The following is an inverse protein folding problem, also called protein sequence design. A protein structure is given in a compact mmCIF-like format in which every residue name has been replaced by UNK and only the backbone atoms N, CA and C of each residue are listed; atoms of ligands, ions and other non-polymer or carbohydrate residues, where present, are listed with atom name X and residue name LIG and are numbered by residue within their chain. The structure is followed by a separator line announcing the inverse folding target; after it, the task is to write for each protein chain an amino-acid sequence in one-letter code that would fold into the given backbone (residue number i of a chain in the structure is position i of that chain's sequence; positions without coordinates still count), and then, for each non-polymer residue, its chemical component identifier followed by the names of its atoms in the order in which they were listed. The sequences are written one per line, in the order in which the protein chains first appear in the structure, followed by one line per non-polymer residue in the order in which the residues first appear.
data_IF_326439345844
#
_entry.id   IF_326439345844
#
_cell.length_a   1.000
_cell.length_b   1.000
_cell.length_c   1.000
_cell.angle_alpha   90.00
_cell.angle_beta   90.00
_cell.angle_gamma   90.00
#
_symmetry.space_group_name_H-M   'P 1'
#
loop_
_entity.id
_entity.type
_entity.pdbx_description
1 polymer ?
#
# COMPACT_ATOMS: atom_id res chain seq x y z
N UNK A 1 38.40 -41.55 61.75
CA UNK A 1 37.42 -42.23 61.39
C UNK A 1 37.83 -42.25 59.55
N UNK A 2 38.33 -43.03 59.23
CA UNK A 2 38.18 -44.43 59.06
C UNK A 2 36.72 -44.93 58.52
N UNK A 3 36.40 -45.81 57.31
CA UNK A 3 37.23 -46.01 56.38
C UNK A 3 36.88 -46.34 54.84
N UNK A 4 37.88 -46.27 53.73
CA UNK A 4 38.14 -47.66 52.88
C UNK A 4 37.12 -48.29 52.48
N UNK A 5 36.17 -48.40 51.49
CA UNK A 5 36.87 -48.67 49.65
C UNK A 5 36.70 -50.62 49.73
N UNK A 6 36.49 -51.09 48.25
CA UNK A 6 36.71 -52.44 48.03
C UNK A 6 35.55 -53.29 48.31
N UNK A 7 35.41 -54.43 47.50
CA UNK A 7 35.82 -54.85 46.62
C UNK A 7 34.25 -56.60 46.00
N UNK A 8 34.10 -57.29 44.94
CA UNK A 8 34.28 -57.22 43.87
C UNK A 8 33.99 -58.15 42.89
N UNK A 9 34.08 -57.96 41.23
CA UNK A 9 33.86 -59.38 40.73
C UNK A 9 32.91 -60.51 40.36
N UNK A 10 32.09 -60.51 39.30
CA UNK A 10 32.31 -61.77 38.13
C UNK A 10 32.11 -61.67 36.99
N UNK A 11 32.42 -62.97 36.35
CA UNK A 11 32.51 -62.89 34.58
C UNK A 11 31.20 -63.36 33.63
N UNK A 12 31.07 -62.91 32.51
CA UNK A 12 29.57 -63.53 31.61
C UNK A 12 30.52 -64.81 31.28
N UNK A 13 29.14 -65.73 31.10
CA UNK A 13 29.72 -66.24 29.61
C UNK A 13 28.17 -66.51 28.96
N UNK A 14 28.09 -66.55 27.46
CA UNK A 14 27.65 -67.01 26.10
C UNK A 14 26.26 -67.55 26.42
N UNK A 15 25.03 -67.08 25.78
CA UNK A 15 24.38 -67.28 24.56
C UNK A 15 23.41 -69.21 24.54
N UNK A 16 22.72 -69.30 24.59
CA UNK A 16 22.06 -70.21 23.85
C UNK A 16 20.38 -69.68 23.13
N UNK A 17 20.26 -70.09 21.65
CA UNK A 17 18.82 -69.65 21.14
C UNK A 17 17.84 -71.06 21.53
N UNK A 18 17.00 -70.35 21.77
CA UNK A 18 15.65 -71.07 21.23
C UNK A 18 14.44 -70.68 20.99
N UNK A 19 14.01 -70.72 19.06
CA UNK A 19 12.76 -70.52 19.05
C UNK A 19 11.99 -71.15 18.71
N UNK A 20 10.38 -70.85 19.34
CA UNK A 20 8.97 -71.43 19.08
C UNK A 20 8.05 -70.28 18.92
N UNK A 21 6.65 -70.34 18.21
CA UNK A 21 6.09 -69.48 17.67
C UNK A 21 4.48 -69.09 18.16
N UNK A 22 4.19 -68.61 18.10
CA UNK A 22 2.47 -68.14 18.57
C UNK A 22 2.21 -68.25 20.05
N UNK A 23 1.31 -67.18 20.06
CA UNK A 23 0.69 -66.67 21.60
C UNK A 23 0.23 -64.80 21.63
N UNK A 24 -1.12 -64.87 21.05
CA UNK A 24 -1.42 -63.64 20.53
C UNK A 24 -1.96 -62.92 21.73
N UNK A 25 -1.73 -61.64 21.74
CA UNK A 25 -2.70 -60.38 22.44
C UNK A 25 -2.43 -58.91 22.13
N UNK A 26 -3.57 -59.04 20.84
CA UNK A 26 -3.45 -57.42 20.51
C UNK A 26 -2.49 -56.15 21.10
N UNK A 27 -2.65 -55.55 19.63
CA UNK A 27 -2.64 -54.23 19.94
C UNK A 27 -2.51 -53.78 18.19
N UNK A 28 -3.47 -52.70 17.62
CA UNK A 28 -3.51 -52.50 16.48
C UNK A 28 -4.68 -52.99 15.82
N UNK A 29 -5.32 -53.18 16.08
CA UNK A 29 -6.78 -53.88 15.43
C UNK A 29 -6.79 -52.57 14.04
N UNK A 30 -5.94 -52.40 12.78
CA UNK A 30 -6.18 -51.72 12.37
C UNK A 30 -6.57 -52.16 11.08
N UNK A 31 -8.31 -51.79 11.45
CA UNK A 31 -9.72 -51.57 10.82
C UNK A 31 -9.24 -50.78 10.03
N UNK A 32 -9.23 -51.06 8.19
CA UNK A 32 -8.86 -50.03 7.03
C UNK A 32 -10.01 -49.10 7.30
N UNK A 33 -9.87 -48.08 7.55
CA UNK A 33 -10.91 -46.65 7.48
C UNK A 33 -10.99 -46.21 6.46
N UNK A 34 -10.85 -47.27 5.46
CA UNK A 34 -11.74 -46.68 3.91
C UNK A 34 -12.83 -46.18 3.97
N UNK A 35 -13.01 -45.14 4.90
CA UNK A 35 -13.80 -44.43 4.34
C UNK A 35 -13.67 -43.57 3.26
N UNK A 36 -14.24 -43.73 1.94
CA UNK A 36 -13.66 -43.16 0.45
C UNK A 36 -13.81 -41.76 0.34
N UNK A 37 -13.12 -40.84 1.63
CA UNK A 37 -13.32 -39.76 1.76
C UNK A 37 -12.42 -39.30 0.67
N UNK A 38 -12.64 -38.26 -0.26
CA UNK A 38 -12.44 -37.85 -1.32
C UNK A 38 -10.88 -37.15 -0.79
N UNK A 39 -10.49 -37.63 -1.96
CA UNK A 39 -8.49 -37.78 -2.58
C UNK A 39 -8.54 -36.26 -3.22
N UNK A 40 -9.52 -35.57 -3.52
CA UNK A 40 -8.90 -34.17 -3.88
C UNK A 40 -8.38 -33.67 -2.77
N UNK A 41 -7.40 -32.69 -4.01
CA UNK A 41 -6.53 -31.48 -3.10
C UNK A 41 -7.85 -30.16 -2.91
N UNK A 42 -7.70 -29.00 -1.79
CA UNK A 42 -7.66 -28.41 -1.49
C UNK A 42 -6.88 -27.32 -2.13
N UNK A 43 -7.52 -26.46 -2.82
CA UNK A 43 -6.42 -25.06 -3.11
C UNK A 43 -6.90 -24.01 -2.23
N UNK A 44 -6.23 -23.21 -1.85
CA UNK A 44 -5.89 -21.94 -1.20
C UNK A 44 -5.29 -21.03 -1.72
N UNK A 45 -5.18 -19.60 -1.85
CA UNK A 45 -4.61 -18.41 -2.42
C UNK A 45 -4.36 -18.11 -0.78
N UNK A 46 -3.33 -17.73 -0.19
CA UNK A 46 -2.72 -16.71 1.05
C UNK A 46 -2.35 -15.43 0.09
N UNK A 47 -2.84 -14.87 0.81
CA UNK A 47 -2.67 -12.99 0.37
C UNK A 47 -1.56 -12.29 1.63
N UNK A 48 -1.06 -11.27 1.41
CA UNK A 48 0.11 -10.87 2.15
C UNK A 48 0.18 -9.22 2.00
N UNK A 49 0.47 -8.16 2.88
CA UNK A 49 0.98 -6.92 2.20
C UNK A 49 2.03 -6.93 3.41
N UNK A 50 3.26 -7.28 3.19
CA UNK A 50 4.53 -6.86 3.95
C UNK A 50 5.21 -5.57 3.03
N UNK A 51 4.53 -5.52 1.93
CA UNK A 51 5.47 -3.85 0.94
C UNK A 51 5.19 -2.58 1.60
N UNK A 52 5.35 -2.38 2.79
CA UNK A 52 4.71 -1.54 3.24
C UNK A 52 6.40 -0.76 3.94
N UNK A 53 6.32 0.51 4.90
CA UNK A 53 7.36 0.57 4.83
C UNK A 53 8.11 0.25 6.89
N UNK A 54 6.96 -0.10 7.06
CA UNK A 54 7.20 -1.07 8.57
C UNK A 54 7.72 -2.46 8.43
N UNK A 55 7.79 -3.04 7.24
CA UNK A 55 8.37 -4.38 6.53
C UNK A 55 7.64 -5.44 7.43
N UNK A 56 6.22 -5.28 7.70
CA UNK A 56 5.69 -6.17 8.38
C UNK A 56 4.25 -6.58 7.52
N UNK A 57 3.73 -7.61 7.26
CA UNK A 57 2.38 -8.17 6.82
C UNK A 57 1.15 -7.28 7.45
N UNK A 58 0.53 -6.44 7.07
CA UNK A 58 -0.42 -5.69 7.47
C UNK A 58 -2.17 -6.68 6.79
N UNK A 59 -1.97 -7.45 5.87
CA UNK A 59 -3.41 -7.74 5.12
C UNK A 59 -4.40 -8.10 6.14
N UNK A 60 -4.55 -8.63 7.53
CA UNK A 60 -5.56 -9.06 8.01
C UNK A 60 -5.87 -7.68 8.40
N UNK A 61 -4.75 -6.50 9.20
CA UNK A 61 -5.17 -5.61 9.55
C UNK A 61 -5.91 -4.39 8.45
N UNK A 62 -5.31 -4.09 7.65
CA UNK A 62 -6.13 -3.13 6.71
C UNK A 62 -7.15 -3.54 5.99
N UNK A 63 -6.62 -5.22 5.39
CA UNK A 63 -8.06 -4.91 3.38
C UNK A 63 -9.00 -5.64 3.98
N UNK A 64 -10.08 -5.29 3.64
CA UNK A 64 -11.52 -5.63 3.83
C UNK A 64 -11.84 -6.38 3.13
N UNK A 65 -11.84 -6.55 1.82
CA UNK A 65 -12.46 -7.58 0.82
C UNK A 65 -11.40 -7.29 -0.40
N UNK A 66 -11.22 -8.70 -1.01
CA UNK A 66 -10.28 -8.62 -1.95
C UNK A 66 -10.96 -9.63 -3.46
N UNK A 67 -10.54 -9.26 -4.33
CA UNK A 67 -10.85 -10.11 -5.67
C UNK A 67 -10.21 -10.45 -6.32
N UNK A 68 -9.87 -11.69 -6.23
CA UNK A 68 -8.83 -12.87 -7.31
C UNK A 68 -9.38 -13.29 -8.94
N UNK A 69 -8.19 -12.48 -9.52
CA UNK A 69 -8.79 -12.82 -11.09
C UNK A 69 -7.56 -14.21 -11.21
N UNK A 70 -7.57 -15.32 -12.03
CA UNK A 70 -7.40 -16.51 -12.57
C UNK A 70 -6.79 -16.48 -13.93
N UNK A 71 -6.26 -16.40 -14.84
CA UNK A 71 -6.46 -16.25 -16.34
C UNK A 71 -5.01 -17.17 -16.85
N UNK A 72 -5.36 -18.20 -18.04
CA UNK A 72 -4.65 -19.17 -18.94
C UNK A 72 -3.36 -18.66 -19.44
N UNK A 73 -2.93 -19.76 -19.39
CA UNK A 73 -1.42 -19.27 -20.93
C UNK A 73 -1.78 -18.63 -21.69
N UNK A 74 -3.07 -18.16 -22.36
CA UNK A 74 -3.80 -17.56 -24.03
C UNK A 74 -4.08 -15.66 -22.74
N UNK A 75 -4.12 -16.12 -21.28
CA UNK A 75 -4.57 -14.47 -21.03
C UNK A 75 -5.70 -14.66 -20.71
N UNK A 76 -6.73 -15.76 -21.24
CA UNK A 76 -8.25 -15.93 -21.04
C UNK A 76 -8.42 -15.66 -19.60
N UNK A 77 -9.61 -15.36 -19.18
CA UNK A 77 -9.98 -15.30 -17.19
C UNK A 77 -10.86 -16.55 -17.63
N UNK A 78 -10.34 -17.60 -16.76
CA UNK A 78 -10.56 -18.72 -16.10
C UNK A 78 -11.97 -18.65 -14.88
N UNK A 79 -11.09 -18.46 -14.20
CA UNK A 79 -12.00 -18.18 -12.55
C UNK A 79 -11.58 -17.10 -11.68
N UNK A 80 -12.76 -15.97 -11.25
CA UNK A 80 -12.55 -14.92 -10.46
C UNK A 80 -13.56 -15.28 -9.37
N UNK A 81 -13.05 -14.89 -8.16
CA UNK A 81 -13.46 -14.73 -7.06
C UNK A 81 -13.89 -13.62 -6.19
N UNK A 82 -14.54 -13.03 -5.08
CA UNK A 82 -14.33 -12.03 -4.47
C UNK A 82 -14.80 -12.05 -3.31
N UNK A 83 -14.13 -12.10 -2.04
CA UNK A 83 -14.73 -12.37 -0.66
C UNK A 83 -14.45 -10.83 0.48
N UNK A 84 -15.17 -10.85 1.47
CA UNK A 84 -15.06 -9.48 2.08
C UNK A 84 -15.53 -9.80 3.75
N UNK A 85 -15.51 -8.88 4.04
CA UNK A 85 -15.45 -8.81 6.08
C UNK A 85 -14.74 -9.52 7.17
N UNK A 86 -14.96 -9.89 8.17
CA UNK A 86 -14.23 -10.20 9.23
C UNK A 86 -13.30 -11.42 9.28
N UNK A 87 -13.55 -12.15 7.99
CA UNK A 87 -12.99 -13.50 7.55
C UNK A 87 -11.37 -13.00 7.33
N UNK A 88 -11.80 -11.97 6.80
CA UNK A 88 -9.68 -11.55 6.24
C UNK A 88 -9.31 -10.90 6.95
N UNK A 89 -9.55 -10.68 8.61
CA UNK A 89 -8.93 -10.40 9.67
C UNK A 89 -8.13 -11.11 10.41
N UNK A 90 -8.74 -12.53 9.86
CA UNK A 90 -8.49 -13.82 11.28
C UNK A 90 -7.08 -13.78 11.24
N UNK A 91 -6.23 -13.69 10.32
CA UNK A 91 -5.01 -14.15 10.07
C UNK A 91 -4.51 -15.78 9.74
N UNK A 92 -5.40 -16.32 9.85
CA UNK A 92 -5.04 -17.48 8.95
C UNK A 92 -6.25 -17.69 7.65
N UNK A 93 -6.76 -16.38 7.10
CA UNK A 93 -7.40 -16.43 5.76
C UNK A 93 -6.71 -16.86 4.69
N UNK A 94 -7.66 -17.49 4.31
CA UNK A 94 -6.97 -18.68 2.83
C UNK A 94 -8.29 -18.83 2.10
N UNK A 95 -8.23 -18.10 0.57
CA UNK A 95 -9.32 -18.15 -0.39
C UNK A 95 -9.27 -19.15 -1.32
N UNK A 96 -10.24 -20.59 -0.78
CA UNK A 96 -10.66 -21.80 -1.09
C UNK A 96 -11.18 -21.62 -2.64
N UNK A 97 -10.14 -22.24 -3.79
CA UNK A 97 -10.49 -22.19 -5.54
C UNK A 97 -10.91 -23.81 -6.00
N UNK A 98 -11.59 -23.99 -6.59
CA UNK A 98 -12.23 -24.79 -7.71
C UNK A 98 -10.56 -25.53 -8.68
N UNK A 99 -9.59 -24.16 -8.79
CA UNK A 99 -8.87 -24.71 -9.89
C UNK A 99 -7.28 -24.63 -8.74
N UNK A 100 -6.34 -25.31 -9.28
CA UNK A 100 -4.99 -25.06 -9.01
C UNK A 100 -3.90 -23.82 -9.43
N UNK A 101 -4.01 -23.02 -7.88
CA UNK A 101 -3.42 -22.04 -8.71
C UNK A 101 -2.18 -21.78 -9.25
N UNK A 102 -1.11 -22.91 -8.79
CA UNK A 102 0.12 -22.55 -9.36
C UNK A 102 -0.07 -22.74 -11.15
N UNK A 103 -0.80 -23.43 -11.74
CA UNK A 103 -1.14 -22.98 -13.04
C UNK A 103 -1.47 -22.04 -14.20
N UNK A 104 -1.57 -20.92 -13.05
CA UNK A 104 -2.22 -19.94 -13.83
C UNK A 104 -1.77 -18.56 -13.45
N UNK A 105 -2.13 -17.29 -13.82
CA UNK A 105 -1.38 -16.17 -13.76
C UNK A 105 -2.67 -15.42 -13.09
N UNK A 106 -2.35 -15.48 -11.34
CA UNK A 106 -3.27 -14.99 -10.62
C UNK A 106 -3.14 -13.28 -10.48
N UNK A 107 -4.12 -12.59 -10.47
CA UNK A 107 -4.08 -11.33 -10.36
C UNK A 107 -4.84 -10.75 -9.24
N UNK A 108 -4.47 -10.38 -8.24
CA UNK A 108 -5.43 -9.72 -6.93
C UNK A 108 -5.24 -8.17 -6.69
N UNK A 109 -6.96 -7.67 -6.42
CA UNK A 109 -7.20 -6.29 -6.65
C UNK A 109 -8.52 -6.41 -5.19
N UNK A 110 -7.41 -5.70 -4.33
CA UNK A 110 -8.12 -5.46 -2.71
C UNK A 110 -8.62 -4.17 -2.14
N UNK A 111 -9.71 -4.03 -1.46
CA UNK A 111 -10.02 -3.17 -1.18
C UNK A 111 -11.06 -2.08 -2.29
N UNK A 112 -11.45 -2.77 -2.99
CA UNK A 112 -12.14 -2.36 -3.71
C UNK A 112 -13.91 -1.71 -3.71
N UNK A 113 -14.11 -0.51 -4.06
CA UNK A 113 -15.93 -0.07 -3.52
C UNK A 113 -16.11 0.85 -4.85
N UNK A 114 -17.07 0.76 -5.39
CA UNK A 114 -17.95 1.35 -6.11
C UNK A 114 -18.40 2.86 -6.27
N UNK A 115 -17.07 3.53 -4.91
CA UNK A 115 -17.39 4.66 -4.92
C UNK A 115 -15.76 5.75 -5.42
N UNK A 116 -15.11 4.77 -5.00
CA UNK A 116 -13.59 5.20 -5.27
C UNK A 116 -13.12 4.87 -6.46
N UNK A 117 -13.14 3.38 -7.16
CA UNK A 117 -12.78 2.58 -8.08
C UNK A 117 -13.84 1.94 -9.03
N UNK A 118 -13.99 2.29 -10.49
CA UNK A 118 -14.40 1.46 -11.22
C UNK A 118 -14.02 0.51 -12.07
N UNK A 119 -14.30 -0.72 -12.03
CA UNK A 119 -13.60 -2.41 -12.65
C UNK A 119 -14.89 -2.40 -13.48
N UNK A 120 -14.13 -2.73 -14.73
CA UNK A 120 -15.28 -3.45 -15.30
C UNK A 120 -15.87 -5.06 -15.44
N UNK A 121 -17.04 -5.41 -15.50
CA UNK A 121 -17.45 -6.35 -15.01
C UNK A 121 -16.93 -7.86 -16.16
N UNK A 122 -16.17 -8.33 -15.98
CA UNK A 122 -15.72 -9.52 -16.69
C UNK A 122 -16.55 -10.51 -16.76
N UNK A 123 -16.09 -11.58 -17.49
CA UNK A 123 -16.85 -13.44 -17.44
C UNK A 123 -16.16 -13.88 -17.99
N UNK A 124 -15.92 -15.29 -16.95
CA UNK A 124 -14.36 -16.48 -17.46
C UNK A 124 -15.32 -16.47 -18.65
N UNK A 125 -14.34 -17.57 -19.76
CA UNK A 125 -14.23 -17.86 -21.00
C UNK A 125 -14.47 -16.61 -21.74
N UNK A 126 -14.43 -15.03 -21.57
CA UNK A 126 -15.36 -14.23 -22.63
C UNK A 126 -13.99 -12.60 -22.28
N UNK A 127 -13.21 -12.70 -21.31
CA UNK A 127 -12.98 -11.78 -20.63
C UNK A 127 -10.87 -12.36 -20.99
N UNK A 128 -10.27 -11.54 -21.21
CA UNK A 128 -8.67 -11.58 -21.50
C UNK A 128 -8.50 -10.40 -20.45
N UNK A 129 -6.95 -10.93 -20.15
CA UNK A 129 -6.17 -10.16 -19.17
C UNK A 129 -6.13 -9.04 -19.36
N UNK A 130 -6.16 -8.52 -20.82
CA UNK A 130 -6.10 -6.88 -20.52
C UNK A 130 -7.42 -6.15 -20.84
N UNK A 131 -8.39 -6.78 -20.58
CA UNK A 131 -10.00 -6.01 -19.90
C UNK A 131 -9.66 -5.76 -18.38
N UNK A 132 -8.77 -6.33 -17.80
CA UNK A 132 -8.69 -5.97 -16.28
C UNK A 132 -8.28 -4.69 -16.25
N UNK A 133 -8.80 -4.00 -15.96
CA UNK A 133 -8.16 -2.20 -15.33
C UNK A 133 -8.86 -2.04 -14.46
N UNK A 134 -8.48 -0.54 -13.17
CA UNK A 134 -9.01 0.09 -12.30
C UNK A 134 -9.15 1.47 -12.81
N UNK A 135 -10.06 2.07 -13.10
CA UNK A 135 -9.89 3.70 -13.05
C UNK A 135 -10.63 4.34 -12.28
N UNK A 136 -10.21 5.29 -11.19
CA UNK A 136 -10.34 6.03 -9.89
C UNK A 136 -11.42 7.17 -10.59
N UNK A 137 -12.51 6.90 -9.81
CA UNK A 137 -13.69 7.51 -10.29
C UNK A 137 -13.72 8.96 -9.88
N UNK A 138 -14.27 9.56 -10.82
CA UNK A 138 -13.89 11.04 -11.03
C UNK A 138 -14.96 11.95 -11.19
N UNK A 139 -15.49 12.94 -10.96
CA UNK A 139 -16.51 14.40 -11.04
C UNK A 139 -15.69 14.38 -12.81
N UNK A 140 -16.72 14.65 -13.75
CA UNK A 140 -16.53 15.23 -14.37
C UNK A 140 -17.23 16.32 -15.11
N UNK A 141 -16.27 17.45 -15.51
CA UNK A 141 -17.16 19.16 -15.54
C UNK A 141 -17.35 19.02 -17.18
N UNK A 142 -16.52 18.17 -18.11
CA UNK A 142 -16.50 18.56 -19.83
C UNK A 142 -17.10 17.18 -20.00
N UNK A 143 -17.24 16.70 -21.45
CA UNK A 143 -17.31 15.45 -21.81
C UNK A 143 -15.92 15.28 -22.41
N UNK A 144 -15.39 13.63 -22.09
CA UNK A 144 -14.25 14.01 -22.48
C UNK A 144 -13.41 13.55 -24.21
N UNK A 145 -12.70 14.23 -24.81
CA UNK A 145 -12.86 14.47 -26.03
C UNK A 145 -11.52 13.81 -26.58
N UNK A 146 -10.84 13.13 -25.94
CA UNK A 146 -9.42 12.36 -26.19
C UNK A 146 -9.05 11.70 -24.59
N UNK A 147 -8.72 11.07 -24.47
CA UNK A 147 -7.55 10.34 -23.31
C UNK A 147 -6.39 10.85 -23.23
N UNK A 148 -5.77 11.13 -21.88
CA UNK A 148 -4.22 11.52 -21.88
C UNK A 148 -3.97 13.07 -21.27
N UNK A 149 -2.87 12.72 -20.75
CA UNK A 149 -2.67 14.19 -19.76
C UNK A 149 -2.13 15.48 -21.04
N UNK A 150 -2.86 16.28 -20.29
CA UNK A 150 -2.73 17.76 -21.04
C UNK A 150 -3.00 19.12 -19.89
N UNK A 151 -2.31 19.45 -19.73
CA UNK A 151 -2.29 20.84 -18.76
C UNK A 151 -3.36 21.96 -19.03
N UNK A 152 -4.52 21.61 -20.09
CA UNK A 152 -5.25 22.25 -20.18
C UNK A 152 -6.52 21.55 -19.62
N UNK A 153 -6.21 20.25 -18.95
CA UNK A 153 -7.47 19.63 -18.39
C UNK A 153 -7.64 19.65 -16.77
N UNK A 154 -6.77 20.51 -16.33
CA UNK A 154 -6.87 20.86 -15.00
C UNK A 154 -7.94 21.62 -14.32
N UNK A 155 -8.15 21.19 -13.24
CA UNK A 155 -10.03 21.26 -12.89
C UNK A 155 -10.85 21.05 -13.43
N UNK A 156 -10.71 19.89 -14.04
CA UNK A 156 -11.81 19.41 -15.33
C UNK A 156 -12.37 17.99 -14.53
N UNK A 157 -11.27 17.17 -14.40
CA UNK A 157 -11.18 15.57 -13.86
C UNK A 157 -11.06 15.86 -12.34
N UNK A 158 -12.24 15.88 -11.62
CA UNK A 158 -11.93 16.37 -9.88
C UNK A 158 -12.36 14.66 -9.28
N UNK A 159 -10.87 14.75 -8.22
CA UNK A 159 -11.15 13.64 -7.01
C UNK A 159 -11.53 14.61 -6.21
N UNK A 160 -12.56 14.39 -5.28
CA UNK A 160 -13.10 15.57 -4.18
C UNK A 160 -13.24 14.45 -2.79
N UNK A 161 -12.90 13.09 -2.76
CA UNK A 161 -13.15 12.58 -1.59
C UNK A 161 -12.06 11.74 -1.33
N UNK A 162 -11.67 11.00 0.19
CA UNK A 162 -10.78 10.07 0.41
C UNK A 162 -11.32 8.80 -0.37
N UNK A 163 -9.92 8.63 -1.11
CA UNK A 163 -10.01 7.15 -2.12
C UNK A 163 -9.66 5.93 -0.68
N UNK A 164 -10.83 5.20 -1.14
CA UNK A 164 -10.55 3.53 -0.31
C UNK A 164 -8.83 3.62 -0.79
N UNK A 165 -8.82 2.61 0.07
CA UNK A 165 -7.51 1.72 0.44
C UNK A 165 -7.08 0.46 -0.87
N UNK A 166 -6.33 0.95 -1.56
CA UNK A 166 -6.34 0.14 -2.87
C UNK A 166 -5.07 -0.85 -2.89
N UNK A 167 -4.82 -2.03 -3.20
CA UNK A 167 -4.07 -2.91 -3.09
C UNK A 167 -4.02 -3.68 -4.75
N UNK A 168 -3.47 -3.84 -5.05
CA UNK A 168 -2.76 -5.00 -6.08
C UNK A 168 -1.63 -6.19 -5.85
N UNK A 169 -1.62 -6.94 -6.62
CA UNK A 169 -1.18 -8.46 -6.79
C UNK A 169 -0.95 -8.74 -7.96
N UNK A 170 0.23 -9.31 -8.50
CA UNK A 170 0.48 -10.12 -9.75
C UNK A 170 1.52 -11.38 -9.27
N UNK A 171 0.62 -12.52 -9.93
CA UNK A 171 1.43 -14.26 -10.04
C UNK A 171 1.38 -14.78 -10.60
N UNK A 172 2.14 -14.43 -11.76
CA UNK A 172 2.53 -14.88 -13.55
C UNK A 172 2.39 -16.70 -13.51
N UNK A 173 3.66 -17.21 -12.83
CA UNK A 173 2.61 -18.66 -12.03
C UNK A 173 4.15 -18.77 -10.90
N UNK A 174 3.48 -18.92 -9.85
CA UNK A 174 4.57 -18.99 -8.33
C UNK A 174 4.38 -20.85 -7.51
N UNK A 175 4.98 -20.76 -7.15
CA UNK A 175 5.18 -22.56 -6.10
C UNK A 175 3.99 -22.31 -5.04
N UNK A 176 3.61 -23.68 -5.07
CA UNK A 176 2.65 -24.21 -4.00
C UNK A 176 3.55 -24.46 -2.68
N UNK A 177 2.87 -24.10 -1.84
CA UNK A 177 3.34 -25.22 -0.68
C UNK A 177 2.38 -26.02 -0.12
N UNK A 178 2.56 -27.04 0.49
CA UNK A 178 1.51 -27.89 1.05
C UNK A 178 1.37 -28.07 2.35
N UNK A 179 0.23 -28.08 2.50
CA UNK A 179 0.00 -29.16 4.12
C UNK A 179 -1.03 -29.46 4.23
N UNK A 180 -0.67 -31.25 4.33
CA UNK A 180 -1.55 -32.08 4.18
C UNK A 180 -2.06 -32.69 3.15
N UNK A 181 -3.56 -31.75 3.13
CA UNK A 181 -3.94 -32.47 1.23
C UNK A 181 -4.78 -30.90 1.04
N UNK A 182 -4.03 -29.84 1.74
CA UNK A 182 -4.27 -28.78 1.73
C UNK A 182 -2.99 -28.35 0.35
N UNK A 183 -3.03 -27.54 -0.48
CA UNK A 183 -2.13 -26.32 -1.37
C UNK A 183 -2.38 -24.87 -1.40
N UNK A 184 -1.34 -24.04 -0.77
CA UNK A 184 -1.45 -22.92 -0.85
C UNK A 184 -0.54 -21.86 -1.02
N UNK A 185 -0.95 -21.25 -2.40
CA UNK A 185 -0.16 -20.18 -3.17
C UNK A 185 0.15 -18.49 -2.43
N UNK A 186 1.09 -18.16 -2.31
CA UNK A 186 1.42 -16.52 -1.93
C UNK A 186 1.00 -15.78 -3.18
N UNK A 187 -0.06 -15.05 -2.70
CA UNK A 187 0.03 -13.72 -3.30
C UNK A 187 0.57 -12.08 -2.57
N UNK A 188 1.31 -11.92 -2.71
CA UNK A 188 2.24 -10.49 -2.52
C UNK A 188 1.19 -9.16 -2.81
N UNK A 189 1.17 -8.33 -2.03
CA UNK A 189 0.48 -6.81 -2.13
C UNK A 189 1.02 -5.76 -2.20
N UNK A 190 0.69 -4.82 -3.12
CA UNK A 190 1.38 -3.83 -3.00
C UNK A 190 0.07 -2.48 -2.79
N UNK A 191 0.72 -1.48 -2.47
CA UNK A 191 -0.86 -0.45 -1.74
C UNK A 191 -0.68 0.78 -3.35
N UNK A 192 -1.53 0.71 -3.94
CA UNK A 192 -1.82 2.05 -4.53
C UNK A 192 -1.88 3.23 -4.25
N UNK A 193 -2.30 3.91 -3.12
CA UNK A 193 -3.21 4.62 -2.53
C UNK A 193 -2.78 5.70 -1.40
N UNK A 194 -2.17 6.99 -1.60
CA UNK A 194 -1.13 7.29 -1.11
C UNK A 194 -2.52 8.94 -0.20
N UNK A 195 -2.12 8.42 0.66
CA UNK A 195 -2.84 10.00 1.73
C UNK A 195 -1.66 10.73 2.06
N UNK A 196 -1.99 12.37 1.06
CA UNK A 196 -1.18 13.34 1.46
C UNK A 196 -1.56 14.88 2.08
N UNK A 197 -1.02 14.94 3.72
CA UNK A 197 -1.24 15.78 4.33
C UNK A 197 -0.72 17.41 4.31
N UNK A 198 -1.16 18.52 4.16
CA UNK A 198 -0.15 19.43 3.61
C UNK A 198 -0.63 20.50 4.78
N UNK A 199 0.17 21.14 5.62
CA UNK A 199 0.13 22.18 6.38
C UNK A 199 1.16 23.48 5.69
N UNK A 200 0.16 24.33 5.11
CA UNK A 200 0.75 25.18 4.81
C UNK A 200 1.39 26.56 6.31
N UNK A 201 1.95 26.72 6.79
CA UNK A 201 2.17 27.25 8.64
C UNK A 201 3.13 28.70 8.13
N UNK A 202 2.55 29.89 9.01
CA UNK A 202 2.87 31.12 8.94
C UNK A 202 3.37 31.13 10.12
N UNK A 203 5.14 31.24 9.64
CA UNK A 203 5.96 31.74 10.83
C UNK A 203 6.61 32.70 10.75
N UNK A 204 6.76 33.58 12.02
CA UNK A 204 7.08 34.64 12.33
C UNK A 204 8.43 34.74 12.21
N UNK A 205 9.87 34.89 11.38
CA UNK A 205 10.87 35.15 11.46
C UNK A 205 11.67 35.55 12.27
N UNK A 206 11.00 36.45 12.57
CA UNK A 206 11.47 37.76 13.98
C UNK A 206 10.22 38.32 14.84
N UNK A 207 10.60 37.74 16.33
CA UNK A 207 9.60 38.77 17.71
C UNK A 207 8.92 40.01 16.89
N UNK A 208 10.02 41.35 16.34
CA UNK A 208 9.19 42.07 16.19
C UNK A 208 8.44 42.43 15.14
N UNK A 209 8.27 41.37 14.21
CA UNK A 209 7.88 41.45 12.93
C UNK A 209 5.96 41.76 13.27
N UNK A 210 5.11 42.43 12.31
CA UNK A 210 3.94 42.42 11.97
C UNK A 210 2.92 41.69 11.04
N UNK A 211 2.08 40.63 11.53
CA UNK A 211 1.72 39.92 10.64
C UNK A 211 0.63 40.82 10.13
N UNK A 212 1.31 41.18 8.50
CA UNK A 212 0.40 41.93 7.80
C UNK A 212 -0.53 41.15 6.71
N UNK A 213 -0.95 39.74 6.44
CA UNK A 213 -2.00 38.94 6.65
C UNK A 213 -1.89 37.72 7.02
N UNK A 214 -2.98 37.77 8.24
CA UNK A 214 -3.19 36.56 8.68
C UNK A 214 -3.52 35.31 7.75
N UNK A 215 -2.61 34.19 7.52
CA UNK A 215 -3.36 33.15 7.52
C UNK A 215 -4.42 32.24 7.17
N UNK A 216 -5.06 32.00 5.97
CA UNK A 216 -6.88 31.51 6.08
C UNK A 216 -7.29 30.69 4.90
N UNK A 217 -8.04 29.70 5.61
CA UNK A 217 -8.28 28.37 5.03
C UNK A 217 -9.20 28.73 3.86
N UNK A 218 -10.14 29.52 3.98
CA UNK A 218 -10.82 30.63 2.75
C UNK A 218 -10.39 31.12 1.59
N UNK A 219 -9.07 31.52 1.87
CA UNK A 219 -7.86 32.08 0.91
C UNK A 219 -6.97 31.37 -0.17
N UNK A 220 -7.01 30.10 0.36
CA UNK A 220 -5.98 28.94 -0.29
C UNK A 220 -6.85 28.13 -1.20
N UNK A 221 -6.10 27.65 -2.21
CA UNK A 221 -6.24 25.98 -2.61
C UNK A 221 -5.47 25.05 -2.63
N UNK A 222 -5.59 24.07 -2.35
CA UNK A 222 -4.37 23.44 -2.49
C UNK A 222 -4.77 22.13 -3.82
N UNK A 223 -4.26 21.84 -4.45
CA UNK A 223 -4.49 20.63 -5.74
C UNK A 223 -3.48 20.03 -5.87
N UNK A 224 -3.49 18.47 -6.03
CA UNK A 224 -2.47 17.62 -7.00
C UNK A 224 -3.12 17.13 -8.24
N UNK A 225 -2.03 17.89 -8.81
CA UNK A 225 -2.73 17.13 -10.71
C UNK A 225 -1.56 16.17 -11.25
N UNK A 226 -2.13 14.96 -11.96
CA UNK A 226 -1.28 13.81 -12.25
C UNK A 226 -2.24 13.15 -13.43
N UNK A 227 -1.81 12.16 -13.85
CA UNK A 227 -2.15 11.51 -15.08
C UNK A 227 -2.24 10.11 -14.55
N UNK A 228 -2.29 9.75 -12.90
CA UNK A 228 -2.29 7.84 -12.70
C UNK A 228 -3.55 7.70 -12.15
N UNK A 229 -4.63 7.87 -12.73
CA UNK A 229 -6.06 7.57 -12.00
C UNK A 229 -6.71 6.47 -13.55
N UNK A 230 -5.35 5.53 -14.14
CA UNK A 230 -5.87 4.60 -14.87
C UNK A 230 -4.93 3.35 -14.77
N UNK A 231 -4.80 2.52 -14.30
CA UNK A 231 -4.41 1.42 -13.56
C UNK A 231 -4.86 -0.02 -14.53
N UNK A 232 -3.45 -0.48 -15.50
CA UNK A 232 -3.72 -1.71 -15.82
C UNK A 232 -3.19 -3.06 -14.98
N UNK A 233 -3.83 -4.11 -15.47
CA UNK A 233 -3.65 -5.31 -14.88
C UNK A 233 -2.76 -5.63 -14.26
N UNK A 234 -1.41 -5.80 -14.55
CA UNK A 234 0.00 -5.53 -14.13
C UNK A 234 0.76 -4.81 -13.33
N UNK A 235 -0.44 -3.15 -12.97
CA UNK A 235 -0.08 -2.34 -12.23
C UNK A 235 0.64 -1.06 -13.02
N UNK A 236 0.88 -1.31 -13.78
CA UNK A 236 1.26 -0.06 -14.74
C UNK A 236 0.59 0.99 -15.44
N UNK A 237 0.60 2.25 -15.07
CA UNK A 237 -0.27 3.00 -15.54
C UNK A 237 -0.59 3.46 -16.79
N UNK A 238 -1.22 3.55 -17.18
CA UNK A 238 -2.50 3.88 -18.71
C UNK A 238 -2.83 5.31 -18.89
N UNK A 239 -2.82 5.44 -20.20
CA UNK A 239 -2.70 6.88 -20.39
C UNK A 239 -4.41 7.21 -19.84
N UNK A 240 -4.32 7.97 -18.70
CA UNK A 240 -5.78 9.07 -18.64
C UNK A 240 -5.24 10.81 -18.60
N UNK A 241 -6.66 10.81 -18.34
CA UNK A 241 -6.91 12.21 -18.43
C UNK A 241 -5.71 13.17 -17.09
N UNK A 242 -5.64 14.61 -17.62
CA UNK A 242 -4.84 14.65 -15.87
C UNK A 242 -6.12 14.92 -15.00
N UNK A 243 -5.70 14.32 -14.17
CA UNK A 243 -6.87 14.83 -12.53
C UNK A 243 -6.43 15.96 -12.09
N UNK A 244 -7.69 16.26 -11.13
CA UNK A 244 -7.56 17.13 -10.23
C UNK A 244 -7.45 16.85 -8.35
N UNK A 245 -6.56 16.40 -8.09
CA UNK A 245 -6.73 15.70 -6.66
C UNK A 245 -7.32 16.80 -6.03
N UNK A 246 -8.05 16.98 -5.57
CA UNK A 246 -9.05 18.29 -3.22
C UNK A 246 -8.98 17.54 -2.57
N UNK A 247 -8.83 18.56 -1.87
CA UNK A 247 -9.04 18.04 -0.53
C UNK A 247 -10.14 17.49 -0.04
N UNK A 248 -9.91 16.16 0.66
CA UNK A 248 -11.99 16.10 1.23
C UNK A 248 -11.89 16.29 2.51
N UNK A 249 -10.44 16.75 3.13
CA UNK A 249 -10.71 17.68 4.49
C UNK A 249 -9.71 19.25 4.52
N UNK A 250 -10.56 20.23 4.86
CA UNK A 250 -9.27 21.45 4.85
C UNK A 250 -9.62 22.34 6.27
N UNK A 251 -8.71 21.88 7.22
CA UNK A 251 -8.61 22.78 8.91
C UNK A 251 -7.92 24.12 8.73
N UNK A 252 -8.24 24.91 9.45
CA UNK A 252 -6.93 25.68 10.58
C UNK A 252 -7.03 25.83 11.27
N UNK A 253 -6.23 25.50 11.94
CA UNK A 253 -5.41 25.20 13.66
C UNK A 253 -3.80 25.53 13.85
N UNK A 254 -3.53 25.51 15.00
CA UNK A 254 -1.85 25.43 15.60
C UNK A 254 -1.40 24.53 14.82
N UNK A 255 -0.18 24.18 14.66
CA UNK A 255 1.07 23.01 14.63
C UNK A 255 1.96 23.49 15.29
N UNK A 256 2.47 22.36 15.77
CA UNK A 256 3.63 22.79 16.37
C UNK A 256 5.14 22.28 15.67
N UNK A 257 6.31 22.81 15.16
CA UNK A 257 7.32 22.28 14.87
C UNK A 257 8.58 22.43 15.50
N UNK A 258 9.68 22.23 15.47
CA UNK A 258 10.84 22.79 15.42
C UNK A 258 11.56 23.58 13.90
N UNK A 259 11.14 23.03 13.12
CA UNK A 259 11.91 23.51 11.71
C UNK A 259 12.75 24.82 12.05
N UNK A 260 12.49 26.09 13.03
CA UNK A 260 12.76 27.16 12.88
C UNK A 260 13.74 27.42 14.63
N UNK A 261 13.06 25.84 15.55
CA UNK A 261 13.90 25.97 16.98
C UNK A 261 13.97 25.39 17.71
N UNK A 262 15.20 25.18 18.72
CA UNK A 262 15.47 23.43 19.57
C UNK A 262 14.22 23.02 20.16
N UNK A 263 13.17 23.82 20.16
CA UNK A 263 11.95 22.99 20.97
C UNK A 263 10.56 23.32 19.96
N UNK A 264 9.74 22.57 20.57
CA UNK A 264 8.78 22.44 19.38
C UNK A 264 7.28 23.65 19.79
N UNK A 265 7.67 24.69 19.00
CA UNK A 265 7.10 25.80 18.62
C UNK A 265 5.62 26.06 17.88
N UNK A 266 4.94 26.72 18.35
CA UNK A 266 3.56 26.34 17.68
C UNK A 266 3.41 28.05 16.82
N UNK A 267 2.76 27.49 15.55
CA UNK A 267 2.56 28.31 14.26
C UNK A 267 1.20 28.31 14.03
N UNK A 268 0.24 29.15 13.55
CA UNK A 268 -0.42 28.76 13.28
C UNK A 268 -0.82 28.38 11.84
N UNK A 269 -1.54 27.34 11.26
CA UNK A 269 -1.45 27.15 9.53
C UNK A 269 -2.97 26.34 8.94
N UNK A 270 -2.78 26.77 8.16
CA UNK A 270 -3.65 25.50 7.26
C UNK A 270 -3.48 24.45 6.96
N UNK A 271 -4.26 22.96 7.33
CA UNK A 271 -4.15 22.10 6.81
C UNK A 271 -5.43 21.52 5.83
N UNK A 272 -4.27 20.74 4.39
CA UNK A 272 -5.47 20.53 3.63
C UNK A 272 -4.77 18.74 3.51
N UNK A 273 -6.12 17.79 3.66
CA UNK A 273 -5.47 16.06 3.42
C UNK A 273 -6.51 16.42 2.31
N UNK A 274 -5.35 15.26 1.22
CA UNK A 274 -5.77 15.14 0.15
C UNK A 274 -5.84 13.30 -0.19
N UNK A 275 -6.40 12.39 -1.04
CA UNK A 275 -5.91 11.29 -1.53
C UNK A 275 -5.70 11.29 -3.02
N UNK A 276 -4.65 10.09 -3.27
CA UNK A 276 -4.53 10.20 -4.35
C UNK A 276 -4.02 8.73 -5.04
N UNK A 277 -4.08 8.65 -6.50
CA UNK A 277 -3.21 7.14 -7.04
C UNK A 277 -2.05 7.07 -6.61
N UNK A 278 -1.41 6.22 -7.43
CA UNK A 278 -0.11 5.56 -7.31
C UNK A 278 1.02 6.45 -7.59
N UNK A 279 1.74 6.25 -6.80
CA UNK A 279 2.82 7.47 -7.17
C UNK A 279 4.18 6.91 -8.44
N UNK A 280 4.53 7.36 -9.01
CA UNK A 280 5.31 6.80 -9.88
C UNK A 280 6.40 7.83 -10.27
N UNK A 281 8.02 7.19 -9.96
CA UNK A 281 9.01 8.05 -9.97
C UNK A 281 9.32 8.83 -11.41
N UNK A 282 9.04 8.45 -12.45
CA UNK A 282 8.74 9.05 -13.37
C UNK A 282 7.49 9.83 -14.37
N UNK A 283 6.43 10.14 -13.50
CA UNK A 283 5.05 10.57 -13.62
C UNK A 283 5.72 11.98 -13.08
N UNK A 284 4.86 13.08 -12.90
CA UNK A 284 5.81 14.81 -12.68
C UNK A 284 3.95 14.84 -11.95
N UNK A 285 3.75 14.58 -10.92
CA UNK A 285 2.68 14.62 -10.14
C UNK A 285 2.89 16.49 -9.68
N UNK A 286 2.10 17.73 -9.91
CA UNK A 286 2.01 18.73 -9.43
C UNK A 286 1.56 18.83 -8.54
N UNK A 287 1.81 19.23 -7.34
CA UNK A 287 1.24 19.95 -6.08
C UNK A 287 1.06 21.94 -6.53
N UNK A 288 0.25 22.02 -6.41
CA UNK A 288 -0.42 23.51 -5.94
C UNK A 288 -1.13 24.06 -4.76
N UNK A 289 -0.69 24.99 -4.54
CA UNK A 289 -0.93 25.69 -3.25
C UNK A 289 -1.27 27.00 -3.63
N UNK A 290 -2.37 27.83 -4.19
CA UNK A 290 -2.93 28.93 -4.90
C UNK A 290 -3.44 29.54 -3.84
N UNK A 291 -2.76 31.15 -3.69
CA UNK A 291 -3.23 32.03 -3.04
C UNK A 291 -4.38 32.35 -3.59
N UNK A 292 -6.04 32.81 -3.59
CA UNK A 292 -6.98 32.87 -4.37
C UNK A 292 -6.94 34.66 -4.13
N UNK A 293 -6.76 35.13 -3.65
CA UNK A 293 -6.19 36.83 -3.51
C UNK A 293 -5.23 37.49 -4.51
N UNK A 294 -4.02 37.20 -4.85
CA UNK A 294 -3.12 37.28 -5.45
C UNK A 294 -3.00 36.18 -7.08
N UNK A 295 -4.14 34.88 -7.08
CA UNK A 295 -3.98 33.91 -8.10
C UNK A 295 -2.55 33.61 -8.51
N UNK A 296 -1.63 33.51 -7.43
CA UNK A 296 -0.55 32.81 -7.40
C UNK A 296 -0.74 31.55 -6.37
N UNK A 297 0.71 30.72 -7.45
CA UNK A 297 0.95 29.20 -6.39
C UNK A 297 1.91 30.15 -5.74
N UNK A 298 2.19 29.45 -3.94
CA UNK A 298 2.67 29.78 -3.49
C UNK A 298 4.46 29.04 -3.56
N UNK A 299 4.08 27.68 -3.92
CA UNK A 299 5.50 27.12 -4.36
C UNK A 299 5.88 27.40 -5.01
N UNK A 300 7.50 27.58 -5.14
CA UNK A 300 8.39 27.67 -6.26
C UNK A 300 8.50 26.67 -6.84
N UNK A 301 8.44 25.49 -6.83
CA UNK A 301 8.48 23.96 -7.91
C UNK A 301 7.01 23.37 -6.75
N UNK A 302 6.30 22.48 -8.09
CA UNK A 302 5.57 22.01 -7.60
C UNK A 302 5.70 20.44 -7.58
N UNK A 303 6.90 20.07 -7.70
CA UNK A 303 7.21 18.87 -8.35
C UNK A 303 7.24 17.97 -6.60
N UNK A 304 6.04 17.14 -6.22
CA UNK A 304 5.63 16.41 -5.55
C UNK A 304 6.59 15.09 -5.38
N UNK A 305 6.71 14.85 -6.11
CA UNK A 305 7.96 13.25 -6.46
C UNK A 305 9.73 14.07 -5.87
N UNK A 306 9.87 15.52 -6.25
CA UNK A 306 11.06 15.96 -5.47
C UNK A 306 10.88 16.01 -4.27
N UNK A 307 10.12 16.83 -3.46
CA UNK A 307 9.45 17.04 -2.13
C UNK A 307 9.51 15.51 -1.47
N UNK A 308 9.21 14.28 -1.91
CA UNK A 308 8.74 13.52 -1.33
C UNK A 308 10.77 12.48 -1.28
N UNK A 309 11.29 12.79 -2.37
CA UNK A 309 12.18 12.37 -2.56
C UNK A 309 13.19 12.81 -1.46
N UNK A 310 12.91 14.21 -0.75
CA UNK A 310 14.11 14.32 0.03
C UNK A 310 14.00 13.47 1.29
N UNK A 311 13.12 13.03 1.93
CA UNK A 311 12.81 12.19 3.22
C UNK A 311 13.40 11.08 3.01
N UNK A 312 12.94 10.37 1.28
CA UNK A 312 13.62 9.02 1.07
C UNK A 312 15.20 9.14 1.16
N UNK A 313 15.94 10.32 0.82
CA UNK A 313 16.92 10.80 0.44
C UNK A 313 17.94 11.01 2.08
N UNK A 314 17.28 11.17 3.24
CA UNK A 314 17.51 12.03 4.36
C UNK A 314 17.57 10.55 5.47
N UNK A 315 16.45 9.57 5.02
CA UNK A 315 15.75 8.72 6.19
C UNK A 315 16.00 7.47 5.67
N UNK A 316 15.84 7.04 4.05
CA UNK A 316 15.88 5.54 3.59
C UNK A 316 17.03 5.39 2.41
N UNK A 317 18.35 5.83 2.61
CA UNK A 317 18.95 6.60 1.53
C UNK A 317 19.40 5.13 0.46
N UNK A 318 19.22 4.08 1.40
CA UNK A 318 19.31 2.67 0.69
C UNK A 318 18.15 2.17 -0.50
N UNK A 319 16.77 2.84 0.19
CA UNK A 319 15.79 2.43 -0.61
C UNK A 319 15.71 2.93 -2.29
N UNK A 320 15.35 2.01 -3.40
CA UNK A 320 15.05 2.78 -4.44
C UNK A 320 13.82 3.41 -4.62
N UNK A 321 13.74 5.09 -4.99
CA UNK A 321 12.80 5.64 -5.03
C UNK A 321 11.66 5.39 -5.42
N UNK A 322 11.20 4.27 -6.46
CA UNK A 322 10.02 4.11 -6.54
C UNK A 322 9.19 2.65 -5.46
N UNK A 323 10.56 2.06 -4.85
CA UNK A 323 10.24 1.35 -3.66
C UNK A 323 9.68 1.66 -2.54
N UNK A 324 10.42 3.29 -2.48
CA UNK A 324 9.94 3.90 -1.08
C UNK A 324 8.04 4.92 -1.71
N UNK A 325 8.26 4.71 -2.49
CA UNK A 325 6.91 5.75 -3.21
C UNK A 325 5.73 4.24 -2.87
N UNK A 326 5.41 3.12 -3.48
CA UNK A 326 4.91 1.91 -3.58
C UNK A 326 4.88 1.37 -2.20
N UNK A 327 5.60 1.58 -0.97
CA UNK A 327 5.66 1.61 0.43
C UNK A 327 5.60 2.71 1.76
N UNK A 328 5.84 3.72 1.45
CA UNK A 328 5.10 5.37 2.26
C UNK A 328 3.89 5.19 1.77
N UNK A 329 2.68 5.01 2.44
CA UNK A 329 1.31 5.52 1.72
C UNK A 329 1.18 6.58 2.34
N UNK A 330 1.30 7.09 3.31
CA UNK A 330 0.95 8.15 4.26
C UNK A 330 2.06 9.39 4.69
N UNK A 331 1.84 10.60 3.71
CA UNK A 331 2.62 11.09 3.56
C UNK A 331 2.13 13.01 4.49
N UNK A 332 2.88 13.99 5.60
CA UNK A 332 2.52 14.57 5.78
C UNK A 332 3.41 15.61 5.67
N UNK A 333 3.49 16.51 5.35
CA UNK A 333 4.28 17.97 4.62
C UNK A 333 3.63 19.07 5.37
N UNK A 334 4.71 19.91 6.50
CA UNK A 334 5.03 21.40 6.72
C UNK A 334 5.39 22.19 5.34
N UNK A 335 4.97 23.22 4.62
CA UNK A 335 5.78 24.06 4.07
C UNK A 335 5.14 25.56 5.34
N UNK A 336 6.37 26.39 4.73
CA UNK A 336 6.78 27.42 5.63
C UNK A 336 6.28 28.76 4.82
N UNK A 337 5.53 29.60 5.12
CA UNK A 337 5.90 30.94 5.02
C UNK A 337 5.82 32.20 5.98
N UNK A 338 6.30 33.25 5.59
CA UNK A 338 6.81 34.64 6.47
C UNK A 338 4.99 35.29 6.75
N UNK A 339 5.00 36.30 7.48
CA UNK A 339 4.08 37.11 7.71
C UNK A 339 3.19 37.85 6.94
N UNK A 340 3.58 37.68 5.52
CA UNK A 340 3.28 38.41 4.29
C UNK A 340 2.79 37.40 3.67
N UNK A 341 2.79 35.90 3.78
CA UNK A 341 2.18 34.40 3.29
C UNK A 341 3.52 34.39 2.00
N UNK A 342 4.68 35.09 2.13
CA UNK A 342 5.98 34.72 0.79
C UNK A 342 6.35 33.46 1.39
N UNK A 343 6.59 32.36 0.44
CA UNK A 343 7.30 31.03 0.89
C UNK A 343 8.96 31.41 1.28
N UNK A 344 9.13 30.54 2.40
CA UNK A 344 10.58 30.42 3.23
C UNK A 344 11.36 28.96 2.34
N UNK A 345 12.08 29.15 1.46
CA UNK A 345 11.88 28.07 0.79
C UNK A 345 13.50 27.51 1.08
N UNK A 346 13.50 27.57 2.05
CA UNK A 346 15.17 27.33 2.86
C UNK A 346 14.88 25.68 3.70
N UNK A 347 13.38 25.17 4.10
CA UNK A 347 13.40 24.29 5.12
C UNK A 347 12.17 23.74 4.66
N UNK A 348 11.70 22.53 4.77
CA UNK A 348 10.67 21.52 4.86
C UNK A 348 10.66 20.58 5.78
N UNK A 349 9.48 20.15 6.23
CA UNK A 349 9.44 19.04 7.40
C UNK A 349 8.39 17.88 6.80
N UNK A 350 9.10 16.85 6.66
CA UNK A 350 7.94 15.40 6.15
C UNK A 350 8.12 14.27 6.97
N UNK A 351 7.31 13.53 7.32
CA UNK A 351 6.35 12.40 8.28
C UNK A 351 7.55 13.43 9.36
N UNK A 352 7.38 13.85 10.31
CA UNK A 352 8.23 14.86 11.00
C UNK A 352 9.80 14.67 11.71
N UNK A 353 10.32 14.52 10.23
CA UNK A 353 11.92 15.02 9.52
C UNK A 353 11.63 16.59 8.94
N UNK A 354 12.62 17.41 9.72
CA UNK A 354 12.79 18.94 9.28
C UNK A 354 13.90 18.27 8.30
N UNK A 355 14.13 18.88 7.02
CA UNK A 355 15.26 18.81 5.59
C UNK A 355 15.41 20.29 5.60
N UNK A 356 16.61 20.52 5.56
CA UNK A 356 16.94 21.88 5.28
C UNK A 356 17.37 21.94 3.33
N UNK A 357 16.84 23.06 3.09
CA UNK A 357 16.85 22.75 1.20
C UNK A 357 18.44 23.87 0.71
N UNK A 358 18.55 23.57 -0.40
CA UNK A 358 19.96 24.60 -0.79
C UNK A 358 18.98 24.74 -1.84
N UNK A 359 19.55 25.71 -2.84
CA UNK A 359 18.97 26.32 -4.10
C UNK A 359 18.93 25.37 -5.13
N UNK A 360 19.19 24.30 -5.17
CA UNK A 360 19.27 23.53 -5.86
C UNK A 360 18.43 22.09 -5.57
N UNK A 361 17.79 21.83 -4.84
CA UNK A 361 16.80 20.63 -4.33
C UNK A 361 15.28 21.00 -4.77
N UNK A 362 15.00 21.99 -5.51
CA UNK A 362 13.37 22.10 -5.74
C UNK A 362 13.52 23.65 -5.97
#
# INVERSE_FOLDING_TARGET
MISILTDIQKKANKILLFTTLVGTMTACDSVLDFDEGDCSIEYGVTFKYDYNIKNVDAFAQEVKNITLYAFDDNNNLVAMKAESGDMLATGEYAMTMDIDPEKYHLIAWAGLDDESFAVPLLTPGKANITDLNVKTIRNSVVVPTKQGRSEGDKDKFIVEHELSSLWHGELKKGPSTRSGRKRFTEVSLIKNTNNIRIALVQVKQNENATITRAINKNELKFNIYDDNGFMNYDNTLLDDDMLTYKPFMTEQKTVATRAFNVVDTEYPAVIAELSVARLMKDKNPELSIIDTKTNKNILKTGDLIGYLNLLRTEKYADMPLQEYLDREDNYSMLVFVDENLTLINTVVEINDWVIQLNDFDL
#
